data_IF_963698193661
#
_entry.id   IF_963698193661
#
_cell.length_a   1.000
_cell.length_b   1.000
_cell.length_c   1.000
_cell.angle_alpha   90.00
_cell.angle_beta   90.00
_cell.angle_gamma   90.00
#
_symmetry.space_group_name_H-M   'P 1'
#
loop_
_entity.id
_entity.type
_entity.pdbx_description
1 polymer ?
#
# COMPACT_ATOMS: atom_id res chain seq x y z
N UNK A 1 10.37 9.72 22.24
CA UNK A 1 10.58 11.33 22.05
C UNK A 1 9.20 12.08 20.56
N UNK A 2 10.11 11.88 19.59
CA UNK A 2 9.74 12.61 18.39
C UNK A 2 8.40 12.77 18.30
N UNK A 3 7.61 10.97 18.43
CA UNK A 3 6.20 10.16 18.03
C UNK A 3 5.64 11.61 19.31
N UNK A 4 5.84 11.59 20.67
CA UNK A 4 5.03 12.29 21.41
C UNK A 4 4.77 13.52 21.28
N UNK A 5 5.64 14.60 20.97
CA UNK A 5 5.97 15.61 20.34
C UNK A 5 5.03 16.25 19.12
N UNK A 6 4.89 14.47 18.53
CA UNK A 6 4.60 14.84 17.07
C UNK A 6 2.85 14.81 17.26
N UNK A 7 2.58 14.05 17.75
CA UNK A 7 1.10 13.40 18.46
C UNK A 7 0.38 14.64 19.15
N UNK A 8 0.97 15.63 20.31
CA UNK A 8 1.11 16.75 20.97
C UNK A 8 0.80 17.98 19.46
N UNK A 9 1.61 18.02 18.63
CA UNK A 9 1.32 18.99 17.76
C UNK A 9 -0.27 18.95 17.19
N UNK A 10 -0.43 17.64 16.79
CA UNK A 10 -1.00 17.15 15.72
C UNK A 10 -2.24 17.54 16.40
N UNK A 11 -2.74 17.34 18.01
CA UNK A 11 -4.05 17.69 18.88
C UNK A 11 -3.65 18.92 19.21
N UNK A 12 -2.92 20.03 18.95
CA UNK A 12 -2.69 20.83 19.20
C UNK A 12 -3.44 21.97 17.80
N UNK A 13 -3.24 20.67 16.47
CA UNK A 13 -3.33 22.28 15.44
C UNK A 13 -4.80 21.55 15.08
N UNK A 14 -5.12 20.13 15.05
CA UNK A 14 -6.85 19.76 15.70
C UNK A 14 -7.62 20.78 16.18
N UNK A 15 -7.15 21.61 16.89
CA UNK A 15 -8.09 22.59 17.84
C UNK A 15 -8.34 24.00 16.95
N UNK A 16 -7.69 24.15 15.64
CA UNK A 16 -7.90 24.96 14.99
C UNK A 16 -7.31 25.87 14.90
N UNK A 17 -6.17 25.77 15.38
CA UNK A 17 -5.20 27.28 15.51
C UNK A 17 -4.37 27.15 14.54
N UNK A 18 -3.84 25.98 13.79
CA UNK A 18 -2.98 25.99 13.35
C UNK A 18 -3.52 26.02 11.44
N UNK A 19 -4.63 26.41 10.78
CA UNK A 19 -5.20 26.08 9.49
C UNK A 19 -5.12 25.26 8.84
N UNK A 20 -4.24 25.07 7.49
CA UNK A 20 -4.34 23.97 7.04
C UNK A 20 -3.66 22.78 7.61
N UNK A 21 -2.75 23.18 8.96
CA UNK A 21 -2.14 22.00 9.10
C UNK A 21 -2.63 21.29 9.83
N UNK A 22 -2.62 19.86 9.71
CA UNK A 22 -3.89 18.67 10.11
C UNK A 22 -4.55 18.38 9.22
N UNK A 23 -4.96 19.31 7.76
CA UNK A 23 -5.97 19.09 7.09
C UNK A 23 -5.22 18.37 5.84
N UNK A 24 -3.86 17.99 5.87
CA UNK A 24 -3.02 17.95 4.57
C UNK A 24 -1.60 17.31 4.53
N UNK A 25 -1.27 16.08 4.83
CA UNK A 25 0.11 15.33 4.35
C UNK A 25 -0.50 14.52 3.01
N UNK A 26 0.05 14.19 2.43
CA UNK A 26 -0.03 13.42 1.34
C UNK A 26 -0.71 11.94 1.87
N UNK A 27 -0.32 11.43 3.08
CA UNK A 27 -0.60 10.47 3.52
C UNK A 27 -0.93 11.01 5.38
N UNK A 28 -1.69 10.65 5.61
CA UNK A 28 -2.33 10.68 7.36
C UNK A 28 -2.78 9.67 7.92
N UNK A 29 -2.31 9.26 8.65
CA UNK A 29 -2.38 8.01 9.33
C UNK A 29 -3.12 8.33 10.58
N UNK A 30 -4.43 8.08 10.35
CA UNK A 30 -5.48 8.12 10.99
C UNK A 30 -5.70 6.37 11.70
N UNK A 31 -4.58 6.40 12.42
CA UNK A 31 -4.94 5.33 13.66
C UNK A 31 -6.01 5.38 14.51
N UNK A 32 -7.00 5.44 14.54
CA UNK A 32 -8.06 5.49 15.83
C UNK A 32 -8.42 4.33 15.96
N UNK A 33 -7.50 3.55 16.79
CA UNK A 33 -7.35 2.41 17.53
C UNK A 33 -7.30 3.28 19.32
N UNK A 34 -8.99 3.15 19.62
CA UNK A 34 -9.06 3.28 20.81
C UNK A 34 -8.23 2.12 21.76
N UNK A 35 -6.82 2.68 22.17
CA UNK A 35 -6.47 1.49 23.49
C UNK A 35 -6.43 0.45 23.42
N UNK A 36 -5.41 -0.55 22.42
CA UNK A 36 -5.13 -1.28 21.83
C UNK A 36 -3.96 -1.91 22.91
N UNK A 37 -4.63 -2.49 24.14
CA UNK A 37 -4.18 -3.59 24.74
C UNK A 37 -3.25 -4.44 24.20
N UNK A 38 -1.89 -4.34 24.27
CA UNK A 38 -0.94 -5.07 24.06
C UNK A 38 -0.38 -6.46 24.81
N UNK A 39 -1.04 -7.18 24.37
CA UNK A 39 -1.09 -9.00 25.40
C UNK A 39 0.18 -9.36 24.59
N UNK A 40 1.04 -10.20 25.36
CA UNK A 40 2.61 -10.76 25.14
C UNK A 40 2.06 -11.40 23.80
N UNK A 41 0.78 -12.23 23.74
CA UNK A 41 0.22 -13.47 22.79
C UNK A 41 0.56 -13.23 21.09
N UNK A 42 -0.22 -11.46 21.27
CA UNK A 42 0.03 -10.81 19.73
C UNK A 42 1.81 -10.47 19.00
N UNK A 43 2.68 -10.79 20.17
CA UNK A 43 4.07 -10.21 20.04
C UNK A 43 4.58 -11.13 18.80
N UNK A 44 4.23 -12.56 18.91
CA UNK A 44 4.43 -13.62 17.71
C UNK A 44 4.07 -13.78 16.25
N UNK A 45 2.54 -13.16 16.25
CA UNK A 45 2.29 -13.02 15.01
C UNK A 45 3.25 -11.39 14.31
N UNK A 46 3.52 -10.31 15.07
CA UNK A 46 4.47 -9.08 14.68
C UNK A 46 5.95 -9.60 14.48
N UNK A 47 6.54 -10.37 15.28
CA UNK A 47 7.80 -10.92 14.87
C UNK A 47 7.78 -11.93 13.67
N UNK A 48 6.87 -13.08 13.39
CA UNK A 48 6.86 -13.44 12.07
C UNK A 48 6.76 -12.77 10.99
N UNK A 49 5.40 -11.85 10.83
CA UNK A 49 5.43 -10.10 10.19
C UNK A 49 6.39 -9.60 10.29
N UNK A 50 7.31 -9.12 10.89
CA UNK A 50 8.75 -9.09 10.65
C UNK A 50 9.71 -9.71 9.98
N UNK A 51 9.96 -10.71 10.15
CA UNK A 51 11.14 -11.60 10.05
C UNK A 51 10.62 -11.57 8.39
N UNK A 52 9.43 -12.52 7.64
CA UNK A 52 9.48 -12.22 6.25
C UNK A 52 8.83 -10.97 5.77
N UNK A 53 8.37 -9.74 6.26
CA UNK A 53 8.90 -8.54 5.82
C UNK A 53 10.03 -8.10 5.36
N UNK A 54 11.13 -8.25 6.56
CA UNK A 54 12.78 -8.34 5.94
C UNK A 54 13.12 -9.04 5.18
N UNK A 55 12.62 -10.38 4.97
CA UNK A 55 12.75 -11.63 3.83
C UNK A 55 12.76 -11.07 2.36
N UNK A 56 11.23 -10.93 2.18
CA UNK A 56 10.53 -9.92 1.16
C UNK A 56 11.70 -8.53 1.00
N UNK A 57 12.01 -7.99 2.00
CA UNK A 57 12.42 -7.01 1.58
C UNK A 57 13.98 -7.06 0.73
N UNK A 58 14.40 -7.93 1.46
CA UNK A 58 16.08 -8.10 1.02
C UNK A 58 15.81 -8.74 -0.49
N UNK A 59 14.76 -10.13 -0.72
CA UNK A 59 14.63 -10.26 -1.61
C UNK A 59 13.91 -8.95 -3.36
N UNK A 60 13.18 -8.01 -2.61
CA UNK A 60 13.21 -7.04 -3.13
C UNK A 60 14.34 -6.45 -3.87
N UNK A 61 15.37 -5.85 -3.02
CA UNK A 61 16.35 -5.65 -3.23
C UNK A 61 17.12 -5.99 -4.05
N UNK A 62 17.23 -7.39 -4.36
CA UNK A 62 18.02 -8.47 -4.32
C UNK A 62 17.53 -8.76 -6.04
N UNK A 63 16.30 -8.90 -6.99
CA UNK A 63 15.62 -8.59 -8.07
C UNK A 63 15.92 -7.22 -8.33
N UNK A 64 15.52 -5.93 -7.64
CA UNK A 64 16.26 -4.77 -8.50
C UNK A 64 17.27 -4.52 -8.70
N UNK A 65 18.33 -4.84 -8.07
CA UNK A 65 19.66 -5.22 -8.51
C UNK A 65 20.06 -5.77 -9.94
N UNK A 66 19.47 -6.61 -9.57
CA UNK A 66 19.25 -8.07 -11.14
C UNK A 66 18.86 -7.17 -12.52
N UNK A 67 17.67 -6.15 -11.81
CA UNK A 67 16.92 -5.58 -13.31
C UNK A 67 17.72 -4.18 -13.47
N UNK A 68 18.47 -3.33 -12.56
CA UNK A 68 19.00 -2.49 -12.58
C UNK A 68 20.26 -2.65 -13.56
N UNK A 69 21.40 -4.00 -13.28
CA UNK A 69 22.11 -4.03 -13.69
C UNK A 69 21.56 -4.35 -15.13
N UNK A 70 20.24 -5.31 -15.74
CA UNK A 70 20.13 -5.20 -16.94
C UNK A 70 19.41 -4.49 -17.92
N UNK A 71 19.33 -3.30 -17.24
CA UNK A 71 18.62 -1.83 -17.85
C UNK A 71 20.11 -1.03 -17.45
N UNK A 72 20.79 -1.63 -17.39
CA UNK A 72 22.52 -0.53 -17.54
C UNK A 72 23.05 -0.95 -18.62
N UNK A 73 22.81 -2.75 -18.92
CA UNK A 73 23.62 -2.79 -20.10
C UNK A 73 22.42 -2.43 -21.36
N UNK A 74 21.43 -2.38 -21.16
CA UNK A 74 20.34 -1.63 -22.37
C UNK A 74 20.90 -0.56 -22.93
N UNK A 75 20.88 0.43 -21.71
CA UNK A 75 21.33 1.89 -21.76
C UNK A 75 22.51 1.79 -22.45
N UNK A 76 23.51 1.16 -21.96
CA UNK A 76 24.80 1.20 -22.86
C UNK A 76 24.74 1.57 -24.45
N UNK A 77 23.47 0.58 -24.70
CA UNK A 77 23.31 0.27 -26.34
C UNK A 77 23.12 1.64 -26.93
N UNK A 78 22.67 2.61 -26.37
CA UNK A 78 22.22 4.16 -27.00
C UNK A 78 21.04 4.67 -26.45
N UNK A 79 20.53 5.87 -26.92
CA UNK A 79 19.50 6.36 -26.37
C UNK A 79 17.94 6.01 -26.63
N UNK A 80 17.99 5.21 -28.43
CA UNK A 80 17.03 4.46 -29.17
C UNK A 80 16.84 2.91 -28.03
N UNK A 81 17.62 2.40 -27.32
CA UNK A 81 17.01 1.66 -26.65
C UNK A 81 16.52 1.94 -25.00
N UNK A 82 16.98 3.07 -24.65
CA UNK A 82 16.62 3.50 -23.52
C UNK A 82 14.99 4.05 -23.71
N UNK A 83 14.66 4.67 -24.39
CA UNK A 83 12.92 5.18 -25.07
C UNK A 83 11.94 3.88 -25.07
N UNK A 84 12.51 2.86 -25.96
CA UNK A 84 12.07 1.38 -26.03
C UNK A 84 12.08 0.91 -24.93
N UNK A 85 13.12 0.57 -23.94
CA UNK A 85 12.85 -0.35 -22.75
C UNK A 85 11.67 0.41 -22.14
N UNK A 86 12.10 1.90 -21.89
CA UNK A 86 10.96 2.94 -20.79
C UNK A 86 9.37 2.28 -21.34
N UNK A 87 9.03 2.41 -22.90
CA UNK A 87 8.08 2.47 -23.42
C UNK A 87 6.98 0.69 -23.40
N UNK A 88 8.14 0.12 -23.59
CA UNK A 88 7.75 -1.44 -23.56
C UNK A 88 7.30 -2.09 -21.96
N UNK A 89 8.13 -1.08 -20.95
CA UNK A 89 7.59 -1.35 -19.51
C UNK A 89 6.56 -0.55 -19.14
N UNK A 90 5.99 0.61 -19.34
CA UNK A 90 4.76 1.07 -19.68
C UNK A 90 4.35 0.82 -20.47
N UNK A 91 4.01 0.24 -21.41
CA UNK A 91 2.84 -0.29 -21.92
C UNK A 91 2.48 -1.67 -21.01
N UNK A 92 3.46 -2.71 -20.79
CA UNK A 92 2.81 -3.84 -19.85
C UNK A 92 2.64 -3.86 -18.49
N UNK A 93 3.06 -2.31 -17.84
CA UNK A 93 1.84 -2.11 -16.20
C UNK A 93 0.46 -1.66 -16.98
N UNK A 94 0.19 -0.69 -18.03
CA UNK A 94 -0.45 -0.73 -18.42
C UNK A 94 -1.27 -1.81 -18.67
N UNK A 95 -1.08 -2.54 -19.53
CA UNK A 95 -1.79 -3.54 -19.57
C UNK A 95 -1.91 -4.59 -18.19
N UNK A 96 -1.47 -4.88 -17.37
CA UNK A 96 -1.49 -5.75 -16.05
C UNK A 96 -2.49 -5.02 -15.13
N UNK A 97 -2.15 -3.65 -15.44
CA UNK A 97 -3.12 -2.89 -14.53
C UNK A 97 -4.73 -2.51 -14.72
N UNK A 98 -4.74 -2.56 -15.88
CA UNK A 98 -6.16 -2.88 -16.21
C UNK A 98 -6.44 -4.38 -16.65
N UNK A 99 -5.77 -5.00 -16.93
CA UNK A 99 -6.07 -6.72 -16.85
C UNK A 99 -6.52 -6.85 -15.64
N UNK A 100 -5.89 -7.06 -14.89
CA UNK A 100 -5.64 -7.98 -13.32
C UNK A 100 -6.81 -7.74 -12.66
N UNK A 101 -7.91 -6.43 -13.22
CA UNK A 101 -9.40 -5.82 -12.18
C UNK A 101 -10.19 -7.26 -13.04
N UNK A 102 -10.08 -7.78 -14.07
CA UNK A 102 -11.35 -8.35 -14.60
C UNK A 102 -11.20 -9.80 -13.79
N UNK A 103 -10.07 -10.07 -13.33
CA UNK A 103 -10.50 -11.63 -12.65
C UNK A 103 -10.58 -11.28 -11.35
N UNK A 104 -11.17 -10.29 -10.80
CA UNK A 104 -11.62 -10.11 -9.45
C UNK A 104 -13.50 -10.05 -9.52
N UNK A 105 -13.89 -10.67 -8.70
CA UNK A 105 -15.71 -10.61 -8.24
C UNK A 105 -15.72 -9.35 -7.95
N UNK A 106 -16.96 -8.79 -8.46
CA UNK A 106 -17.74 -8.10 -8.03
C UNK A 106 -18.59 -8.26 -6.76
N UNK A 107 -18.08 -6.90 -5.89
CA UNK A 107 -19.12 -7.21 -4.49
C UNK A 107 -20.57 -6.03 -4.48
N UNK A 108 -21.42 -6.43 -3.77
CA UNK A 108 -22.25 -5.34 -2.92
C UNK A 108 -21.79 -4.47 -2.57
N UNK A 109 -22.43 -2.96 -2.58
CA UNK A 109 -22.03 -2.00 -2.40
C UNK A 109 -22.25 -2.08 -0.43
N UNK A 110 -21.35 -1.84 0.64
CA UNK A 110 -22.12 -1.50 2.10
C UNK A 110 -23.00 -0.91 2.46
N UNK A 111 -23.70 -1.24 2.97
CA UNK A 111 -25.28 -0.28 3.43
C UNK A 111 -24.76 1.14 4.59
N UNK A 112 -23.54 0.95 5.19
CA UNK A 112 -23.52 1.37 6.28
C UNK A 112 -22.36 2.44 5.78
N UNK A 113 -21.88 2.62 5.10
CA UNK A 113 -20.65 3.57 4.52
C UNK A 113 -21.23 5.25 4.88
N UNK A 114 -20.67 6.11 5.33
CA UNK A 114 -20.51 7.57 5.19
C UNK A 114 -20.00 8.42 3.55
N UNK A 115 -19.80 7.11 2.86
CA UNK A 115 -19.66 7.52 1.35
C UNK A 115 -19.73 6.66 0.37
N UNK A 116 -20.23 7.50 -0.66
CA UNK A 116 -21.19 6.92 -1.90
C UNK A 116 -19.97 6.05 -2.24
N UNK A 117 -20.96 4.73 -2.54
CA UNK A 117 -20.38 3.38 -3.60
C UNK A 117 -21.57 3.14 -4.20
N UNK A 118 -21.27 3.12 -6.01
CA UNK A 118 -19.67 3.31 -6.37
C UNK A 118 -19.24 4.74 -6.68
N UNK A 119 -17.88 5.65 -6.17
CA UNK A 119 -16.88 6.69 -5.82
C UNK A 119 -16.98 6.84 -7.67
N UNK A 120 -17.45 7.91 -7.69
CA UNK A 120 -17.38 8.86 -9.01
C UNK A 120 -15.94 9.66 -9.47
N UNK A 121 -15.44 9.07 -10.24
CA UNK A 121 -14.10 10.39 -10.27
C UNK A 121 -12.63 9.33 -10.13
N UNK A 122 -11.96 9.91 -9.75
CA UNK A 122 -10.69 9.03 -9.32
C UNK A 122 -10.00 9.22 -7.86
N UNK A 123 -11.20 9.71 -7.04
CA UNK A 123 -10.86 9.45 -4.96
C UNK A 123 -12.07 8.97 -5.12
N UNK A 124 -12.27 8.33 -3.87
CA UNK A 124 -12.88 7.59 -2.98
C UNK A 124 -12.65 5.96 -2.54
N UNK A 125 -13.41 5.36 -2.52
CA UNK A 125 -12.58 3.76 -1.75
C UNK A 125 -13.39 2.87 -2.16
N UNK A 126 -14.83 3.14 -3.36
CA UNK A 126 -15.41 1.80 -4.43
C UNK A 126 -15.22 2.01 -5.45
N UNK A 127 -14.55 1.45 -6.53
CA UNK A 127 -14.46 1.53 -7.82
C UNK A 127 -15.49 0.41 -8.64
N UNK A 128 -16.16 0.86 -9.47
CA UNK A 128 -17.13 0.04 -10.13
C UNK A 128 -16.05 0.16 -11.49
N UNK A 129 -15.67 -1.23 -11.83
CA UNK A 129 -15.33 -1.91 -13.22
C UNK A 129 -15.74 -3.19 -13.33
N UNK A 130 -16.51 -3.10 -14.23
CA UNK A 130 -17.28 -4.32 -14.79
C UNK A 130 -18.50 -4.67 -14.15
N UNK A 131 -18.77 -4.03 -13.22
CA UNK A 131 -20.07 -5.01 -12.18
C UNK A 131 -21.63 -4.10 -12.22
N UNK A 132 -22.74 -4.99 -11.41
CA UNK A 132 -24.08 -4.25 -11.70
C UNK A 132 -24.02 -2.55 -11.06
N UNK A 133 -24.96 -2.38 -11.31
CA UNK A 133 -25.60 -0.60 -10.72
C UNK A 133 -25.46 -1.45 -8.79
N UNK A 134 -24.91 -0.71 -7.71
CA UNK A 134 -24.72 -1.01 -6.80
C UNK A 134 -23.72 -1.87 -6.25
N UNK A 135 -23.10 -2.75 -7.19
CA UNK A 135 -21.25 -3.16 -7.12
C UNK A 135 -20.39 -2.31 -7.03
N UNK A 136 -19.55 -3.10 -6.62
CA UNK A 136 -17.93 -2.55 -6.65
C UNK A 136 -16.96 -3.84 -7.07
N UNK A 137 -16.04 -3.43 -7.44
CA UNK A 137 -14.66 -4.57 -7.88
C UNK A 137 -13.65 -4.05 -7.12
N UNK A 138 -12.78 -5.18 -5.74
CA UNK A 138 -12.19 -4.76 -5.13
C UNK A 138 -10.30 -4.25 -5.61
N UNK A 139 -10.41 -5.30 -6.18
CA UNK A 139 -9.30 -4.90 -7.03
C UNK A 139 -8.81 -3.92 -7.93
N UNK A 140 -9.77 -3.75 -8.55
CA UNK A 140 -10.06 -2.15 -9.20
C UNK A 140 -10.04 -1.14 -8.10
N UNK A 141 -10.69 -1.13 -7.24
CA UNK A 141 -10.28 -0.24 -6.49
C UNK A 141 -9.09 -0.25 -5.98
N UNK A 142 -8.01 -1.00 -6.11
CA UNK A 142 -6.94 -1.04 -5.16
C UNK A 142 -6.02 -0.38 -6.72
N UNK A 143 -6.36 -0.82 -7.84
CA UNK A 143 -5.54 -0.08 -8.64
C UNK A 143 -5.75 1.49 -9.29
N UNK A 144 -7.25 1.63 -9.76
CA UNK A 144 -7.81 2.82 -10.11
C UNK A 144 -7.57 3.89 -9.11
N UNK A 145 -7.45 3.18 -7.86
CA UNK A 145 -7.74 4.73 -7.00
C UNK A 145 -6.26 5.41 -6.98
N UNK A 146 -6.41 6.76 -6.43
CA UNK A 146 -4.75 7.60 -5.96
C UNK A 146 -3.85 6.70 -5.36
N UNK A 147 -2.67 6.71 -5.38
CA UNK A 147 -2.34 5.50 -4.33
C UNK A 147 -2.00 6.20 -2.57
N UNK A 148 -2.51 7.15 -2.73
CA UNK A 148 -2.71 7.86 -0.97
C UNK A 148 -4.07 7.21 -0.60
N UNK A 149 -4.89 7.09 -1.76
CA UNK A 149 -6.26 6.90 -1.20
C UNK A 149 -6.08 5.55 -1.44
N UNK A 150 -5.16 4.69 -1.70
CA UNK A 150 -5.39 2.90 -1.89
C UNK A 150 -4.45 2.78 -0.54
N UNK A 151 -3.78 3.61 -0.31
CA UNK A 151 -2.77 3.39 1.50
C UNK A 151 -3.90 3.82 2.38
N UNK A 152 -4.63 4.75 2.75
CA UNK A 152 -5.50 4.82 3.14
C UNK A 152 -6.61 3.70 3.77
N UNK A 153 -7.32 3.18 2.72
CA UNK A 153 -8.34 2.20 2.49
C UNK A 153 -7.43 1.04 3.21
N UNK A 154 -6.26 0.54 2.71
CA UNK A 154 -5.79 -0.37 3.58
C UNK A 154 -5.59 -0.25 5.10
N UNK A 155 -5.12 0.64 5.86
CA UNK A 155 -4.88 1.24 6.98
C UNK A 155 -5.77 1.36 7.78
N UNK A 156 -7.07 1.82 7.38
CA UNK A 156 -8.44 1.66 7.69
C UNK A 156 -8.71 0.28 8.54
N UNK A 157 -8.79 0.78 9.98
CA UNK A 157 -9.35 -0.30 10.18
C UNK A 157 -11.32 -0.67 10.34
N UNK A 158 -11.36 -1.65 10.97
CA UNK A 158 -12.76 -2.34 10.69
C UNK A 158 -13.64 -2.65 9.52
N UNK A 159 -12.71 -2.59 8.35
CA UNK A 159 -12.99 -3.41 7.13
C UNK A 159 -12.16 -4.70 6.86
N UNK A 160 -13.07 -5.79 7.65
CA UNK A 160 -12.38 -6.79 7.25
C UNK A 160 -12.73 -7.39 6.04
N UNK A 161 -14.11 -6.99 6.04
CA UNK A 161 -15.28 -8.00 4.66
C UNK A 161 -15.01 -7.13 3.51
N UNK A 162 -14.20 -5.75 3.37
CA UNK A 162 -13.92 -4.91 2.21
C UNK A 162 -13.17 -5.66 0.99
N UNK A 163 -12.26 -6.02 1.39
CA UNK A 163 -11.13 -6.54 0.11
C UNK A 163 -11.52 -8.38 0.48
N UNK A 164 -11.39 -9.12 -0.88
CA UNK A 164 -11.32 -10.62 -0.69
C UNK A 164 -9.96 -11.03 -0.38
N UNK A 165 -8.64 -12.06 -0.03
CA UNK A 165 -7.85 -12.50 0.34
C UNK A 165 -7.18 -12.26 -1.17
N UNK A 166 -8.49 -13.13 -1.95
CA UNK A 166 -7.38 -13.22 -3.42
C UNK A 166 -7.36 -12.14 -4.17
N UNK A 167 -7.62 -10.94 -4.17
CA UNK A 167 -7.58 -9.95 -4.78
C UNK A 167 -6.63 -9.04 -4.18
N UNK A 168 -6.61 -9.14 -3.28
CA UNK A 168 -5.04 -8.54 -1.92
C UNK A 168 -3.37 -9.20 -2.36
N UNK A 169 -3.79 -10.80 -2.35
CA UNK A 169 -3.04 -11.19 -2.99
C UNK A 169 -2.64 -10.71 -4.66
N UNK A 170 -3.20 -10.76 -5.09
CA UNK A 170 -2.81 -10.34 -6.68
C UNK A 170 -2.48 -9.27 -6.81
N UNK A 171 -2.97 -8.19 -6.18
CA UNK A 171 -2.50 -6.90 -5.72
C UNK A 171 -1.40 -7.00 -5.04
N UNK A 172 -0.88 -6.96 -3.77
CA UNK A 172 0.39 -7.28 -3.65
C UNK A 172 1.48 -8.28 -4.82
N UNK A 173 1.39 -8.98 -5.10
CA UNK A 173 2.40 -9.53 -6.22
C UNK A 173 2.37 -8.80 -7.45
N UNK A 174 1.13 -8.28 -8.17
CA UNK A 174 1.52 -7.77 -9.09
C UNK A 174 2.24 -6.20 -8.51
N UNK A 175 1.91 -5.43 -7.69
CA UNK A 175 2.36 -3.93 -7.17
C UNK A 175 3.81 -4.58 -7.08
N UNK A 176 4.67 -5.56 -6.45
CA UNK A 176 5.63 -5.79 -6.29
C UNK A 176 6.33 -5.64 -7.63
N UNK A 177 5.96 -6.60 -8.14
CA UNK A 177 6.74 -6.64 -9.46
C UNK A 177 6.84 -5.65 -10.47
N UNK A 178 5.63 -4.92 -10.59
CA UNK A 178 5.96 -3.58 -11.18
C UNK A 178 6.30 -2.75 -10.63
N UNK A 179 6.67 -2.79 -9.16
CA UNK A 179 7.57 -1.87 -8.76
C UNK A 179 8.89 -1.70 -9.08
N UNK A 180 9.73 -2.95 -9.11
CA UNK A 180 10.75 -3.15 -9.28
C UNK A 180 10.80 -3.39 -10.90
N UNK A 181 10.23 -3.50 -11.86
CA UNK A 181 10.17 -3.37 -13.42
C UNK A 181 10.54 -1.90 -13.58
N UNK A 182 9.05 -0.71 -13.11
CA UNK A 182 9.14 0.52 -13.44
C UNK A 182 10.35 1.31 -12.42
N UNK A 183 10.73 0.76 -11.38
CA UNK A 183 12.34 0.89 -10.97
C UNK A 183 13.48 1.18 -12.16
N UNK A 184 14.10 2.30 -12.07
CA UNK A 184 15.25 2.08 -12.91
C UNK A 184 15.15 2.67 -14.24
N UNK A 185 14.05 3.27 -14.89
CA UNK A 185 13.23 3.68 -15.89
C UNK A 185 14.00 5.22 -15.94
N UNK A 186 14.29 5.96 -16.93
CA UNK A 186 14.36 7.27 -16.92
C UNK A 186 13.34 7.80 -16.49
N UNK A 187 12.99 7.71 -15.79
CA UNK A 187 11.62 8.80 -15.59
C UNK A 187 12.18 9.17 -14.22
N UNK A 188 11.72 10.86 -14.00
CA UNK A 188 11.86 11.25 -11.94
C UNK A 188 10.70 10.92 -11.61
N UNK A 189 10.81 9.22 -11.18
CA UNK A 189 10.10 8.84 -10.09
C UNK A 189 10.30 8.55 -8.68
N UNK A 190 9.55 8.73 -7.91
CA UNK A 190 10.04 8.24 -6.17
C UNK A 190 9.66 7.27 -5.89
N UNK A 191 10.53 6.42 -5.52
CA UNK A 191 10.10 4.79 -5.12
C UNK A 191 9.45 4.47 -3.80
N UNK A 192 9.12 5.72 -2.70
CA UNK A 192 8.95 5.50 -1.66
C UNK A 192 7.37 5.28 -1.50
N UNK A 193 6.57 5.79 -2.62
CA UNK A 193 4.99 5.21 -2.55
C UNK A 193 4.58 4.14 -3.13
N UNK A 194 4.97 3.63 -4.31
CA UNK A 194 4.89 2.27 -4.45
C UNK A 194 5.30 1.07 -3.80
N UNK A 195 6.08 1.33 -2.79
CA UNK A 195 6.81 0.81 -2.19
C UNK A 195 6.15 0.86 -0.95
N UNK A 196 5.42 1.81 0.02
CA UNK A 196 4.75 1.82 0.84
C UNK A 196 3.54 0.98 0.72
N UNK A 197 2.77 1.41 -0.52
CA UNK A 197 1.67 0.84 -1.22
C UNK A 197 1.66 -0.44 -1.31
N UNK A 198 2.83 -1.42 -1.84
CA UNK A 198 3.13 -2.37 -1.59
C UNK A 198 3.49 -3.20 -0.50
N UNK A 199 3.93 -2.95 0.57
CA UNK A 199 3.48 -2.88 1.86
C UNK A 199 2.75 -3.11 2.62
N UNK A 200 1.92 -2.06 2.61
CA UNK A 200 0.47 -1.75 2.96
C UNK A 200 -0.44 -3.31 2.70
N UNK A 201 -0.37 -3.52 1.30
CA UNK A 201 -0.66 -4.73 0.74
C UNK A 201 -0.17 -5.76 1.39
N UNK A 202 0.99 -6.00 1.52
CA UNK A 202 1.66 -7.07 1.90
C UNK A 202 1.06 -7.01 3.82
N UNK A 203 1.71 -6.32 4.44
CA UNK A 203 0.86 -6.21 6.05
C UNK A 203 -0.43 -6.99 6.00
N UNK A 204 -1.51 -6.10 5.54
CA UNK A 204 -3.29 -6.60 5.04
C UNK A 204 -3.40 -7.53 4.92
N UNK A 205 -2.37 -8.21 4.03
CA UNK A 205 -2.63 -9.69 3.76
C UNK A 205 -2.28 -10.91 4.91
N UNK A 206 -1.07 -10.50 5.37
CA UNK A 206 -0.56 -11.40 6.33
C UNK A 206 -2.00 -10.77 7.53
N UNK A 207 -2.65 -9.87 7.70
CA UNK A 207 -3.74 -9.64 8.71
C UNK A 207 -4.73 -10.59 8.92
N UNK A 208 -4.79 -10.82 7.38
CA UNK A 208 -5.95 -11.61 7.08
C UNK A 208 -6.05 -13.12 7.17
N UNK A 209 -4.89 -13.97 7.16
CA UNK A 209 -4.54 -14.60 7.42
C UNK A 209 -4.42 -15.08 8.81
N UNK A 210 -3.93 -14.15 9.54
CA UNK A 210 -3.98 -14.41 11.25
C UNK A 210 -5.00 -14.24 11.82
N UNK A 211 -6.11 -12.75 11.02
CA UNK A 211 -7.21 -12.69 11.94
C UNK A 211 -8.10 -13.56 11.89
N UNK A 212 -8.21 -14.71 11.44
CA UNK A 212 -9.26 -16.20 11.65
C UNK A 212 -8.43 -16.49 13.39
N UNK A 213 -7.68 -16.01 13.64
CA UNK A 213 -6.52 -16.52 15.24
C UNK A 213 -6.70 -15.39 16.25
N UNK A 214 -6.83 -14.01 15.52
CA UNK A 214 -6.51 -12.66 16.38
C UNK A 214 -7.86 -11.73 16.43
N UNK A 215 -7.96 -11.25 17.51
CA UNK A 215 -9.20 -9.83 17.72
C UNK A 215 -8.28 -8.36 16.99
N UNK A 216 -7.25 -8.84 16.43
CA UNK A 216 -6.43 -7.41 16.00
C UNK A 216 -7.30 -6.83 14.97
N UNK A 217 -7.42 -5.85 14.68
CA UNK A 217 -7.55 -5.13 12.65
C UNK A 217 -6.45 -5.39 11.78
N UNK A 218 -7.11 -5.66 10.81
CA UNK A 218 -6.38 -5.82 9.90
C UNK A 218 -5.67 -4.55 9.37
N UNK A 219 -6.24 -3.36 9.56
CA UNK A 219 -5.57 -1.80 9.11
C UNK A 219 -4.20 -1.79 9.88
N UNK A 220 -4.11 -2.53 11.40
CA UNK A 220 -3.01 -2.32 11.97
C UNK A 220 -2.20 -3.33 11.64
N UNK A 221 -2.29 -4.46 11.24
CA UNK A 221 -1.00 -5.34 10.33
C UNK A 221 -0.41 -4.57 9.08
N UNK A 222 -1.82 -3.72 8.07
CA UNK A 222 -1.36 -3.18 7.14
C UNK A 222 0.00 -1.89 7.66
N UNK A 223 -0.01 -1.32 8.54
CA UNK A 223 0.45 -0.14 9.47
C UNK A 223 2.08 -1.14 9.71
N UNK A 224 1.56 -1.66 10.62
CA UNK A 224 2.97 -2.75 11.05
C UNK A 224 4.28 -3.48 10.06
N UNK A 225 3.17 -4.01 8.81
CA UNK A 225 3.59 -4.72 7.76
C UNK A 225 4.90 -3.63 6.76
N UNK A 226 3.83 -2.61 6.80
CA UNK A 226 4.66 -1.18 6.01
C UNK A 226 5.86 -1.29 6.37
N UNK A 227 5.92 -0.82 8.08
CA UNK A 227 7.16 -0.52 8.71
C UNK A 227 8.24 -1.80 8.03
N UNK A 228 7.36 -2.61 8.64
CA UNK A 228 8.77 -4.07 8.40
C UNK A 228 8.93 -4.12 7.03
N UNK A 229 8.64 -3.85 5.56
CA UNK A 229 8.74 -4.25 4.61
C UNK A 229 9.64 -3.27 4.10
N UNK A 230 9.11 -1.99 4.61
CA UNK A 230 9.71 -0.74 3.84
C UNK A 230 11.63 -1.00 4.90
N UNK A 231 11.79 -0.75 6.12
CA UNK A 231 12.50 -1.05 6.56
C UNK A 231 13.49 -2.12 6.11
N UNK A 232 13.04 -3.62 5.54
CA UNK A 232 13.54 -4.07 5.19
C UNK A 232 14.80 -3.88 3.24
N UNK A 233 13.29 -3.46 2.96
CA UNK A 233 13.85 -2.37 1.61
C UNK A 233 14.58 -1.55 1.89
N UNK A 234 14.37 -0.41 2.00
CA UNK A 234 15.25 0.68 2.32
C UNK A 234 16.02 0.96 3.08
N UNK A 235 16.51 -0.13 4.11
CA UNK A 235 16.99 -0.12 5.15
C UNK A 235 16.95 1.49 6.22
N UNK A 236 15.97 2.33 6.10
CA UNK A 236 15.92 3.37 6.93
C UNK A 236 14.94 2.74 8.19
N UNK A 237 15.72 3.10 9.14
CA UNK A 237 14.84 2.05 10.29
C UNK A 237 14.32 3.75 11.30
N UNK A 238 14.92 4.81 11.73
CA UNK A 238 14.37 5.49 12.64
C UNK A 238 13.26 6.22 11.83
N UNK A 239 13.80 6.78 10.69
CA UNK A 239 12.90 8.19 9.84
C UNK A 239 11.86 7.15 9.47
N UNK A 240 11.80 6.14 9.16
CA UNK A 240 10.11 5.23 8.47
C UNK A 240 9.17 4.96 9.67
N UNK A 241 10.03 4.78 10.90
CA UNK A 241 9.12 4.44 12.09
C UNK A 241 8.07 5.89 12.25
N UNK A 242 9.23 7.20 12.29
CA UNK A 242 8.59 8.38 12.70
C UNK A 242 7.27 8.85 11.32
N UNK A 243 7.55 8.77 10.01
CA UNK A 243 6.97 8.99 9.30
C UNK A 243 5.70 7.81 9.14
N UNK A 244 5.30 6.57 9.43
CA UNK A 244 4.10 5.46 9.72
C UNK A 244 3.46 6.22 10.94
N UNK A 245 3.88 6.82 11.93
CA UNK A 245 3.31 7.03 13.36
C UNK A 245 3.10 8.45 13.48
#
# INVERSE_FOLDING_TARGET
>A
MVAVVLRALIDFCQSGKCGLFGKGGLIMFDVTADYVTYHLIHLHPVITLGVFGGILGSLYNFFLDKVLRLYNRINEKGKAYKLLLAATVTVCTSCCIFGLPWIAACKPCPTDTREACPSIGRSGNFKKFQCATDEYNDLASLFFNTNDDTIRNLYRAGTDDEFHISSILVFFIASYFLGIFSYGLALPSSLFVPVILTAAAYGRLVGMLIGSQSTLDHGLFAVLGSAALLRGSMRMTVSVCVIIL
#
